data_IF_775273333905
#
_entry.id   IF_775273333905
#
_cell.length_a   1.000
_cell.length_b   1.000
_cell.length_c   1.000
_cell.angle_alpha   90.00
_cell.angle_beta   90.00
_cell.angle_gamma   90.00
#
_symmetry.space_group_name_H-M   'P 1'
#
loop_
_entity.id
_entity.type
_entity.pdbx_description
1 polymer ?
#
# COMPACT_ATOMS: atom_id res chain seq x y z
N UNK A 1 -3.03 -80.63 77.22
CA UNK A 1 -3.96 -80.15 75.65
C UNK A 1 -3.96 -78.69 75.85
N UNK A 2 -4.07 -78.09 77.00
CA UNK A 2 -4.26 -76.32 76.80
C UNK A 2 -3.20 -75.93 76.14
N UNK A 3 -2.15 -76.00 76.65
CA UNK A 3 -0.48 -75.36 75.97
C UNK A 3 -0.69 -74.97 74.70
N UNK A 4 -1.20 -76.93 74.10
CA UNK A 4 -1.35 -76.93 72.50
C UNK A 4 -2.45 -75.84 71.84
N UNK A 5 -3.17 -75.83 72.51
CA UNK A 5 -4.47 -74.71 72.09
C UNK A 5 -4.41 -73.59 71.61
N UNK A 6 -3.63 -73.07 72.67
CA UNK A 6 -2.99 -71.75 73.24
C UNK A 6 -1.97 -71.61 71.81
N UNK A 7 -1.08 -72.36 71.87
CA UNK A 7 -0.02 -72.01 70.87
C UNK A 7 -0.48 -72.02 69.27
N UNK A 8 -1.72 -72.70 68.92
CA UNK A 8 -2.07 -72.92 67.57
C UNK A 8 -3.37 -71.35 67.37
N UNK A 9 -4.10 -70.95 68.48
CA UNK A 9 -4.67 -69.56 68.46
C UNK A 9 -4.14 -68.43 68.09
N UNK A 10 -2.39 -68.31 68.78
CA UNK A 10 -1.26 -67.57 68.78
C UNK A 10 -0.96 -67.55 67.19
N UNK A 11 -0.67 -68.65 66.94
CA UNK A 11 -0.38 -68.75 65.40
C UNK A 11 -1.30 -68.52 64.48
N UNK A 12 -2.76 -68.63 64.70
CA UNK A 12 -3.79 -68.06 63.80
C UNK A 12 -3.55 -66.57 63.55
N UNK A 13 -3.37 -66.15 65.36
CA UNK A 13 -3.40 -64.42 65.27
C UNK A 13 -2.26 -63.90 64.49
N UNK A 14 -1.28 -64.26 64.61
CA UNK A 14 0.21 -64.07 63.87
C UNK A 14 -0.14 -64.19 62.24
N UNK A 15 -0.59 -64.99 62.05
CA UNK A 15 -1.52 -65.25 60.49
C UNK A 15 -2.09 -64.40 60.13
N UNK A 16 -3.44 -64.29 60.66
CA UNK A 16 -4.21 -62.53 60.88
C UNK A 16 -3.47 -61.39 60.65
N UNK A 17 -2.74 -61.32 61.57
CA UNK A 17 -1.70 -59.71 61.48
C UNK A 17 -1.05 -59.58 60.66
N UNK A 18 -0.50 -61.15 60.12
CA UNK A 18 0.70 -60.85 58.98
C UNK A 18 -0.24 -60.72 57.65
N UNK A 19 -1.05 -61.69 57.56
CA UNK A 19 -1.88 -61.11 56.10
C UNK A 19 -2.65 -59.75 56.24
N UNK A 20 -3.01 -58.64 57.34
CA UNK A 20 -3.64 -57.82 57.67
C UNK A 20 -2.15 -56.58 57.04
N UNK A 21 -1.30 -56.98 57.40
CA UNK A 21 -0.38 -56.10 57.29
C UNK A 21 0.25 -56.34 55.72
N UNK A 22 0.18 -57.53 55.31
CA UNK A 22 0.12 -57.68 53.69
C UNK A 22 -0.98 -57.07 52.78
N UNK A 23 -2.02 -57.34 53.06
CA UNK A 23 -3.09 -56.72 52.44
C UNK A 23 -2.61 -54.81 52.96
N UNK A 24 -2.67 -54.37 53.95
CA UNK A 24 -2.19 -52.87 53.62
C UNK A 24 -0.86 -52.51 53.20
N UNK A 25 0.05 -53.03 53.12
CA UNK A 25 0.99 -53.09 51.80
C UNK A 25 0.46 -52.76 50.35
N UNK A 26 -0.29 -53.86 49.97
CA UNK A 26 -0.79 -54.08 48.65
C UNK A 26 -1.48 -52.87 48.91
N UNK A 27 -2.26 -51.53 49.70
CA UNK A 27 -3.48 -51.27 49.12
C UNK A 27 -2.41 -49.81 48.86
N UNK A 28 -1.72 -50.08 50.00
CA UNK A 28 -0.49 -48.66 49.61
C UNK A 28 -0.01 -48.77 48.26
N UNK A 29 0.82 -49.89 47.78
CA UNK A 29 0.82 -50.02 46.52
C UNK A 29 0.22 -49.47 45.56
N UNK A 30 -1.32 -50.54 45.41
CA UNK A 30 -2.17 -49.71 44.47
C UNK A 30 -2.55 -48.50 44.81
N UNK A 31 -2.81 -47.85 45.89
CA UNK A 31 -2.77 -46.05 46.09
C UNK A 31 -1.40 -45.77 44.96
N UNK A 32 -0.33 -46.27 45.22
CA UNK A 32 0.70 -45.36 44.49
C UNK A 32 1.01 -45.45 42.80
N UNK A 33 0.40 -46.32 42.79
CA UNK A 33 0.43 -46.67 41.18
C UNK A 33 -0.80 -46.21 40.41
N UNK A 34 -2.27 -45.74 41.01
CA UNK A 34 -3.32 -45.08 40.91
C UNK A 34 -2.57 -43.16 40.56
N UNK A 35 -1.86 -43.02 41.41
CA UNK A 35 -1.19 -41.64 41.74
C UNK A 35 -0.63 -41.67 40.09
N UNK A 36 0.11 -42.25 39.89
CA UNK A 36 1.41 -42.31 38.87
C UNK A 36 0.56 -42.41 37.84
N UNK A 37 -0.39 -43.63 37.53
CA UNK A 37 -0.93 -43.52 36.18
C UNK A 37 -1.75 -41.99 36.44
N UNK A 38 -2.43 -41.56 37.28
CA UNK A 38 -3.24 -39.96 36.88
C UNK A 38 -2.07 -38.80 36.25
N UNK A 39 -0.81 -39.11 36.80
CA UNK A 39 0.32 -38.01 36.15
C UNK A 39 0.45 -38.25 34.92
N UNK A 40 0.70 -39.48 34.60
CA UNK A 40 0.87 -40.21 33.55
C UNK A 40 -0.18 -39.40 32.79
N UNK A 41 -1.69 -39.91 32.62
CA UNK A 41 -2.40 -39.31 32.30
C UNK A 41 -2.95 -38.04 32.08
N UNK A 42 -2.75 -36.85 33.14
CA UNK A 42 -2.40 -35.35 32.75
C UNK A 42 -1.29 -35.04 32.16
N UNK A 43 -0.30 -35.56 31.89
CA UNK A 43 1.09 -35.05 31.09
C UNK A 43 0.52 -35.39 29.45
N UNK A 44 0.40 -36.99 29.21
CA UNK A 44 -0.44 -37.15 28.16
C UNK A 44 -1.32 -36.19 27.65
N UNK A 45 -2.51 -35.96 28.29
CA UNK A 45 -3.29 -34.82 27.63
C UNK A 45 -2.80 -33.47 27.23
N UNK A 46 -1.90 -33.05 28.17
CA UNK A 46 -1.49 -31.33 27.72
C UNK A 46 -0.28 -31.68 26.79
N UNK A 47 0.48 -32.87 26.73
CA UNK A 47 1.17 -33.40 25.31
C UNK A 47 0.45 -32.98 23.87
N UNK A 48 -0.92 -33.59 24.44
CA UNK A 48 -1.81 -34.27 23.04
C UNK A 48 -2.50 -32.73 22.64
N UNK A 49 -3.28 -31.96 23.59
CA UNK A 49 -3.54 -30.74 23.38
C UNK A 49 -2.39 -29.62 23.00
N UNK A 50 -1.14 -29.67 23.11
CA UNK A 50 0.06 -28.88 22.79
C UNK A 50 0.05 -29.37 21.18
N UNK A 51 0.27 -30.33 20.99
CA UNK A 51 0.50 -30.79 19.46
C UNK A 51 -1.08 -30.54 18.50
N UNK A 52 -2.34 -30.60 19.21
CA UNK A 52 -3.28 -29.92 18.46
C UNK A 52 -3.26 -28.75 18.29
N UNK A 53 -3.04 -27.60 19.54
CA UNK A 53 -2.53 -26.27 19.12
C UNK A 53 -1.51 -25.86 18.27
N UNK A 54 -0.08 -27.09 17.81
CA UNK A 54 0.78 -26.62 17.33
C UNK A 54 0.19 -27.26 15.95
N UNK A 55 -0.64 -28.07 15.58
CA UNK A 55 -1.52 -28.13 14.37
C UNK A 55 -1.89 -27.05 13.78
N UNK A 56 -3.10 -26.82 14.55
CA UNK A 56 -3.93 -25.64 14.55
C UNK A 56 -3.20 -24.02 14.13
N UNK A 57 -2.14 -24.08 14.78
CA UNK A 57 -1.33 -22.88 14.44
C UNK A 57 -0.79 -22.94 13.50
N UNK A 58 -0.21 -24.69 12.80
CA UNK A 58 0.22 -24.36 11.02
C UNK A 58 -0.55 -24.10 10.39
N UNK A 59 -2.12 -24.97 10.66
CA UNK A 59 -3.32 -24.92 9.63
C UNK A 59 -3.15 -23.26 9.43
N UNK A 60 -3.67 -22.90 10.45
CA UNK A 60 -3.57 -21.29 10.58
C UNK A 60 -2.82 -20.28 9.71
N UNK A 61 -1.50 -20.97 10.29
CA UNK A 61 -0.10 -19.86 9.47
C UNK A 61 -0.20 -20.27 7.78
N UNK A 62 -0.70 -21.87 7.43
CA UNK A 62 -0.48 -21.46 6.13
C UNK A 62 -1.57 -21.02 5.18
N UNK A 63 -3.19 -20.87 6.17
CA UNK A 63 -4.20 -19.91 5.80
C UNK A 63 -4.08 -18.69 5.50
N UNK A 64 -3.06 -17.74 6.79
CA UNK A 64 -2.12 -16.39 6.83
C UNK A 64 -1.47 -16.38 5.89
N UNK A 65 -0.57 -17.10 5.08
CA UNK A 65 1.24 -17.02 4.72
C UNK A 65 0.56 -16.73 3.37
N UNK A 66 -1.08 -16.89 3.03
CA UNK A 66 -1.22 -17.06 1.57
C UNK A 66 -2.58 -16.02 1.12
N UNK A 67 -3.26 -15.06 1.84
CA UNK A 67 -4.19 -14.31 1.09
C UNK A 67 -3.64 -13.00 0.59
N UNK A 68 -2.14 -12.64 -0.06
CA UNK A 68 -1.34 -11.90 -0.99
C UNK A 68 -1.05 -12.73 -1.85
N UNK A 69 -1.52 -13.33 -2.54
CA UNK A 69 -0.83 -13.22 -4.07
C UNK A 69 -1.28 -12.26 -4.49
N UNK A 70 0.56 -11.53 -5.38
CA UNK A 70 0.01 -10.51 -6.06
C UNK A 70 -0.24 -10.83 -7.49
N UNK A 71 -1.84 -10.75 -7.68
CA UNK A 71 -2.67 -10.64 -8.68
C UNK A 71 -2.05 -9.49 -10.18
N UNK A 72 -1.46 -8.68 -9.93
CA UNK A 72 -0.85 -7.62 -10.51
C UNK A 72 0.39 -7.06 -10.13
N UNK A 73 1.81 -6.92 -10.76
CA UNK A 73 2.86 -6.11 -10.28
C UNK A 73 1.98 -4.32 -10.54
N UNK A 74 2.53 -3.42 -9.53
CA UNK A 74 2.02 -2.07 -9.55
C UNK A 74 2.73 -1.91 -10.93
N UNK A 75 1.56 -1.56 -12.10
CA UNK A 75 1.82 -1.10 -13.36
C UNK A 75 1.96 0.18 -13.07
N UNK A 76 2.50 0.79 -13.55
CA UNK A 76 3.56 2.60 -13.24
C UNK A 76 2.28 3.02 -14.45
N UNK A 77 1.58 4.34 -13.97
CA UNK A 77 0.59 4.86 -14.51
C UNK A 77 0.71 5.01 -16.06
N UNK A 78 0.17 4.42 -16.79
CA UNK A 78 0.26 4.53 -18.10
C UNK A 78 -0.02 6.17 -18.63
N UNK A 79 -0.85 6.78 -17.90
CA UNK A 79 -0.77 7.95 -18.15
C UNK A 79 -0.77 8.55 -16.98
N UNK A 80 0.18 10.26 -16.98
CA UNK A 80 0.22 10.84 -15.83
C UNK A 80 -1.19 11.60 -15.64
N UNK A 81 -1.52 11.30 -14.27
CA UNK A 81 -3.07 11.31 -13.82
C UNK A 81 -2.78 13.08 -13.46
N UNK A 82 -1.68 13.71 -13.61
CA UNK A 82 -1.53 15.35 -12.85
C UNK A 82 -0.59 15.73 -13.85
N UNK A 83 -0.71 17.30 -14.32
CA UNK A 83 -1.78 17.93 -14.53
C UNK A 83 -2.37 17.95 -15.91
N UNK A 84 -3.65 17.93 -16.77
CA UNK A 84 -4.07 17.81 -17.84
C UNK A 84 -3.64 18.82 -18.77
N UNK A 85 -2.42 18.39 -19.41
CA UNK A 85 -1.98 19.24 -20.33
C UNK A 85 -2.98 19.81 -21.88
N UNK A 86 -3.56 19.21 -21.79
CA UNK A 86 -4.53 19.26 -22.78
C UNK A 86 -5.29 20.78 -22.28
N UNK A 87 -6.19 20.56 -21.20
CA UNK A 87 -6.55 21.75 -20.73
C UNK A 87 -5.74 23.31 -20.44
N UNK A 88 -4.38 22.74 -20.02
CA UNK A 88 -3.49 24.03 -20.31
C UNK A 88 -3.52 24.64 -20.79
N UNK A 89 -2.96 23.27 -22.33
CA UNK A 89 -2.96 24.43 -23.47
C UNK A 89 -3.70 25.02 -24.19
N UNK A 90 -5.03 24.21 -23.95
CA UNK A 90 -6.49 24.84 -24.59
C UNK A 90 -6.38 26.09 -23.98
N UNK A 91 -6.46 26.75 -22.20
CA UNK A 91 -6.34 27.46 -21.66
C UNK A 91 -5.47 28.77 -22.06
N UNK A 92 -4.41 28.33 -22.55
CA UNK A 92 -3.45 29.30 -22.99
C UNK A 92 -3.58 30.02 -24.74
N UNK A 93 -4.23 29.03 -25.22
CA UNK A 93 -3.96 29.10 -26.69
C UNK A 93 -5.43 30.34 -26.53
N UNK A 94 -6.86 29.84 -25.98
CA UNK A 94 -7.93 30.56 -26.03
C UNK A 94 -7.71 31.72 -25.67
N UNK A 95 -7.03 31.99 -24.47
CA UNK A 95 -6.44 32.70 -23.07
C UNK A 95 -5.99 34.25 -23.60
N UNK A 96 -4.66 33.52 -24.74
CA UNK A 96 -3.59 34.41 -25.46
C UNK A 96 -3.75 34.49 -26.39
N UNK A 97 -5.15 34.07 -27.19
CA UNK A 97 -5.93 34.76 -28.43
C UNK A 97 -6.93 35.91 -28.27
N UNK A 98 -7.85 35.38 -26.34
CA UNK A 98 -8.51 36.56 -26.28
C UNK A 98 -7.82 37.92 -25.66
N UNK A 99 -6.74 37.90 -25.01
CA UNK A 99 -6.25 38.76 -24.41
C UNK A 99 -5.37 39.62 -25.31
N UNK A 100 -4.79 39.20 -26.85
CA UNK A 100 -4.13 39.57 -28.16
C UNK A 100 -5.61 40.25 -28.41
N UNK A 101 -6.41 40.40 -28.78
CA UNK A 101 -7.68 40.92 -29.18
C UNK A 101 -8.38 42.01 -28.26
N UNK A 102 -8.24 41.56 -27.33
CA UNK A 102 -8.80 42.90 -26.22
C UNK A 102 -7.93 43.92 -26.14
N UNK A 103 -6.33 43.20 -25.90
CA UNK A 103 -5.50 44.31 -26.42
C UNK A 103 -4.99 45.62 -27.71
N UNK A 104 -5.38 44.45 -28.41
CA UNK A 104 -5.39 45.44 -30.09
C UNK A 104 -6.67 46.14 -29.77
N UNK A 105 -7.60 45.83 -29.42
CA UNK A 105 -9.13 46.96 -29.54
C UNK A 105 -9.00 47.77 -28.84
N UNK A 106 -8.40 47.64 -27.68
CA UNK A 106 -7.87 48.86 -26.69
C UNK A 106 -6.52 49.37 -27.10
N UNK A 107 -5.66 49.12 -27.71
CA UNK A 107 -4.91 49.69 -28.53
C UNK A 107 -5.25 50.52 -29.84
N UNK A 108 -6.39 50.12 -30.52
CA UNK A 108 -7.23 50.66 -31.32
C UNK A 108 -8.07 51.83 -31.05
N UNK A 109 -8.83 51.63 -29.86
CA UNK A 109 -9.58 52.78 -29.10
C UNK A 109 -8.73 53.70 -28.88
N UNK A 110 -7.11 53.88 -28.15
CA UNK A 110 -6.14 54.39 -27.74
C UNK A 110 -5.56 55.09 -28.56
N UNK A 111 -5.37 54.77 -29.69
CA UNK A 111 -5.18 55.11 -30.99
C UNK A 111 -5.77 55.13 -32.33
N UNK A 112 -7.29 56.23 -31.95
CA UNK A 112 -7.58 56.12 -33.85
C UNK A 112 -6.17 57.03 -34.47
N UNK A 113 -5.68 56.08 -35.22
CA UNK A 113 -5.13 56.44 -35.94
C UNK A 113 -5.68 56.27 -37.77
N UNK A 114 -6.36 57.98 -37.58
CA UNK A 114 -6.94 58.07 -39.15
C UNK A 114 -6.82 57.50 -40.34
N UNK A 115 -6.74 56.19 -40.72
CA UNK A 115 -6.64 55.01 -41.50
C UNK A 115 -7.46 55.11 -42.56
N UNK A 116 -8.62 56.57 -42.98
CA UNK A 116 -9.16 56.30 -44.07
C UNK A 116 -9.01 57.91 -44.56
N UNK A 117 -7.54 57.80 -45.42
CA UNK A 117 -7.69 58.60 -46.59
C UNK A 117 -9.09 59.27 -47.34
N UNK A 118 -9.70 58.11 -47.29
CA UNK A 118 -11.45 58.28 -47.96
C UNK A 118 -12.54 58.85 -47.27
N UNK A 119 -12.32 58.71 -45.97
CA UNK A 119 -12.97 59.67 -45.16
C UNK A 119 -12.82 61.07 -45.08
N UNK A 120 -11.78 61.92 -44.83
CA UNK A 120 -10.83 63.30 -45.13
C UNK A 120 -11.18 63.60 -46.16
N UNK A 121 -11.28 63.15 -47.00
CA UNK A 121 -11.57 63.52 -48.90
C UNK A 121 -13.61 63.93 -49.39
N UNK A 122 -14.03 63.18 -48.49
CA UNK A 122 -15.93 63.98 -48.20
C UNK A 122 -15.73 64.86 -47.23
N UNK A 123 -15.05 64.93 -46.20
CA UNK A 123 -15.09 66.01 -44.92
C UNK A 123 -14.37 67.79 -45.74
N UNK A 124 -13.23 67.60 -46.22
CA UNK A 124 -12.59 68.47 -46.54
C UNK A 124 -12.02 68.55 -48.49
N UNK A 125 -12.99 69.04 -49.25
CA UNK A 125 -12.72 69.30 -50.50
C UNK A 125 -11.37 70.13 -51.02
N UNK A 126 -10.51 69.09 -50.48
CA UNK A 126 -8.77 69.81 -50.60
C UNK A 126 -7.95 68.42 -51.54
N UNK A 127 -7.46 68.55 -52.10
CA UNK A 127 -6.52 67.20 -52.42
C UNK A 127 -5.83 66.67 -52.23
N UNK A 128 -5.59 65.67 -51.49
CA UNK A 128 -4.28 64.57 -50.44
C UNK A 128 -3.27 65.29 -51.17
N UNK A 129 -2.02 66.16 -51.09
CA UNK A 129 -0.84 66.09 -51.50
C UNK A 129 -0.09 65.42 -51.18
N UNK A 130 -0.12 64.30 -50.12
CA UNK A 130 1.09 63.56 -50.35
C UNK A 130 0.93 62.72 -49.04
N UNK A 131 1.16 60.82 -49.10
CA UNK A 131 1.05 60.40 -48.28
C UNK A 131 2.39 59.97 -47.26
N UNK A 132 2.55 60.36 -46.37
CA UNK A 132 3.93 60.63 -45.50
C UNK A 132 3.91 58.83 -44.93
N UNK A 133 5.28 57.94 -45.40
CA UNK A 133 5.50 56.77 -45.04
C UNK A 133 5.30 56.62 -43.64
N UNK A 134 4.47 56.14 -42.83
CA UNK A 134 4.01 55.78 -41.40
C UNK A 134 5.67 55.39 -41.05
N UNK A 135 6.46 55.73 -39.83
CA UNK A 135 7.32 55.60 -38.90
C UNK A 135 7.31 54.16 -38.40
N UNK A 136 8.16 53.25 -39.02
CA UNK A 136 8.06 52.20 -37.96
C UNK A 136 7.91 51.47 -36.27
N UNK A 137 7.16 51.14 -36.29
CA UNK A 137 6.67 50.98 -35.07
C UNK A 137 7.66 49.31 -34.63
N UNK A 138 8.79 49.82 -34.31
CA UNK A 138 9.36 48.53 -33.30
C UNK A 138 8.62 47.87 -32.05
N UNK A 139 8.20 46.74 -33.07
CA UNK A 139 7.45 45.81 -31.40
C UNK A 139 8.41 45.22 -31.03
N UNK A 140 9.18 45.33 -30.01
CA UNK A 140 10.13 44.61 -29.12
C UNK A 140 8.69 43.96 -28.18
N UNK A 141 8.70 42.69 -27.95
CA UNK A 141 7.67 41.87 -26.99
C UNK A 141 8.13 41.06 -26.88
N UNK A 142 8.96 39.69 -27.52
CA UNK A 142 9.14 38.06 -27.24
C UNK A 142 8.96 37.63 -25.67
N UNK A 143 7.70 37.11 -25.54
CA UNK A 143 7.09 36.59 -24.12
C UNK A 143 7.69 34.97 -24.49
N UNK A 144 8.76 35.03 -23.38
CA UNK A 144 8.95 34.03 -22.45
C UNK A 144 9.09 32.65 -23.14
N UNK A 145 10.14 31.93 -22.62
CA UNK A 145 10.31 30.39 -23.15
C UNK A 145 9.82 29.42 -21.89
N UNK A 146 9.22 28.37 -23.07
CA UNK A 146 9.24 26.83 -22.26
C UNK A 146 10.36 26.33 -22.31
N UNK A 147 11.36 26.36 -21.50
CA UNK A 147 12.81 25.32 -21.35
C UNK A 147 11.56 24.01 -21.17
N UNK A 148 11.76 22.72 -21.86
CA UNK A 148 11.70 21.47 -21.43
C UNK A 148 12.78 20.97 -21.38
N UNK A 149 13.60 20.90 -20.72
CA UNK A 149 15.42 19.80 -20.66
C UNK A 149 14.37 18.81 -19.93
N UNK A 150 14.35 17.64 -21.06
CA UNK A 150 14.15 16.09 -20.95
C UNK A 150 15.74 15.65 -20.87
N UNK A 151 15.98 15.54 -19.57
CA UNK A 151 17.13 15.05 -19.62
C UNK A 151 16.76 13.43 -19.34
N UNK A 152 18.20 12.47 -19.66
CA UNK A 152 17.67 10.88 -19.27
C UNK A 152 16.76 10.22 -20.88
N UNK A 153 17.27 9.62 -21.40
CA UNK A 153 17.50 8.38 -21.38
C UNK A 153 17.63 8.48 -23.30
N UNK A 154 19.57 8.52 -23.42
CA UNK A 154 20.28 8.07 -24.55
C UNK A 154 21.53 7.26 -24.10
N UNK A 155 21.18 6.46 -22.60
CA UNK A 155 22.10 5.90 -22.06
C UNK A 155 21.26 4.15 -22.21
N UNK A 156 22.42 2.95 -22.18
CA UNK A 156 21.56 1.46 -22.61
C UNK A 156 20.63 1.61 -23.99
N UNK A 157 21.18 1.30 -24.80
CA UNK A 157 21.11 0.11 -25.56
C UNK A 157 21.83 -0.09 -26.73
N UNK A 158 22.17 -1.55 -27.05
CA UNK A 158 23.25 -2.02 -28.00
C UNK A 158 24.78 -1.29 -28.89
N UNK A 159 25.13 -1.90 -28.13
CA UNK A 159 26.27 -2.69 -28.59
C UNK A 159 26.95 -4.23 -28.19
N UNK A 160 26.40 -5.11 -28.49
CA UNK A 160 27.56 -6.20 -27.86
C UNK A 160 26.61 -7.19 -29.04
N UNK A 161 27.72 -7.58 -30.12
CA UNK A 161 26.86 -8.80 -30.49
C UNK A 161 28.54 -8.80 -32.34
N UNK A 162 29.31 -9.84 -32.38
CA UNK A 162 29.83 -9.76 -33.12
C UNK A 162 31.47 -9.30 -32.74
#
# INVERSE_FOLDING_TARGET
>A
DYERSLANQQALQAKVQALKSKSLDTDQASVRLRELQRDLDAVRTVYANYLQRAQETREQTNVDSTNARIISYAMPALKKSWPPKGLLVFGAVFGGLALGIGMALIAEYLSPTVLSANQMQSAIEAPVLGVLPGRGRRRFGRAGGVAQKTDAVAGLALQRIA
#
